data_IF_290382127956
#
_entry.id   IF_290382127956
#
_cell.length_a   1.000
_cell.length_b   1.000
_cell.length_c   1.000
_cell.angle_alpha   90.00
_cell.angle_beta   90.00
_cell.angle_gamma   90.00
#
_symmetry.space_group_name_H-M   'P 1'
#
loop_
_entity.id
_entity.type
_entity.pdbx_description
1 polymer ?
#
# COMPACT_ATOMS: atom_id res chain seq x y z
N UNK A 1 19.30 27.90 58.93
CA UNK A 1 19.79 26.48 57.94
C UNK A 1 18.79 25.54 57.49
N UNK A 2 18.02 25.29 57.96
CA UNK A 2 16.46 25.00 58.29
C UNK A 2 16.41 25.52 56.97
N UNK A 3 15.39 27.04 56.53
CA UNK A 3 14.55 27.37 55.58
C UNK A 3 15.71 26.75 54.32
N UNK A 4 16.74 26.95 54.17
CA UNK A 4 17.74 25.75 52.78
C UNK A 4 17.46 24.58 52.48
N UNK A 5 17.46 23.99 53.56
CA UNK A 5 16.43 22.86 53.27
C UNK A 5 14.95 22.08 52.57
N UNK A 6 14.07 23.06 53.78
CA UNK A 6 12.89 22.88 52.82
C UNK A 6 12.78 23.20 51.27
N UNK A 7 13.55 24.02 51.06
CA UNK A 7 13.78 24.58 49.43
C UNK A 7 14.30 23.83 48.91
N UNK A 8 15.69 22.83 49.23
CA UNK A 8 16.25 22.33 48.40
C UNK A 8 15.20 20.71 48.19
N UNK A 9 14.55 20.82 49.22
CA UNK A 9 13.24 19.51 49.29
C UNK A 9 12.46 19.76 48.49
N UNK A 10 11.62 20.61 48.71
CA UNK A 10 10.94 21.17 47.59
C UNK A 10 11.01 21.22 45.85
N UNK A 11 12.73 21.50 45.61
CA UNK A 11 13.52 21.60 44.51
C UNK A 11 13.32 19.89 43.66
N UNK A 12 13.47 19.55 44.72
CA UNK A 12 14.19 17.70 44.57
C UNK A 12 12.55 17.13 44.54
N UNK A 13 11.63 17.19 45.30
CA UNK A 13 10.03 16.37 44.49
C UNK A 13 9.58 17.07 43.44
N UNK A 14 10.08 18.42 43.38
CA UNK A 14 9.14 19.08 41.88
C UNK A 14 10.04 18.21 40.70
N UNK A 15 11.52 18.56 40.79
CA UNK A 15 12.16 17.48 39.79
C UNK A 15 11.94 15.85 39.52
N UNK A 16 10.94 15.07 40.67
CA UNK A 16 11.08 13.58 40.58
C UNK A 16 9.50 13.97 39.94
N UNK A 17 9.07 14.96 40.27
CA UNK A 17 7.35 14.62 39.49
C UNK A 17 7.39 15.12 38.48
N UNK A 18 8.15 15.61 37.43
CA UNK A 18 8.21 15.96 36.04
C UNK A 18 9.01 14.76 35.20
N UNK A 19 9.76 14.21 36.08
CA UNK A 19 10.28 12.99 35.60
C UNK A 19 9.21 11.86 35.50
N UNK A 20 8.43 11.78 36.23
CA UNK A 20 7.14 10.78 36.53
C UNK A 20 6.46 10.85 35.28
N UNK A 21 5.92 12.34 35.44
CA UNK A 21 5.05 12.83 34.14
C UNK A 21 5.47 12.58 33.11
N UNK A 22 6.89 12.85 32.35
CA UNK A 22 7.59 13.25 31.56
C UNK A 22 7.49 11.17 31.19
N UNK A 23 8.04 10.22 31.87
CA UNK A 23 7.72 9.06 31.68
C UNK A 23 6.51 7.86 31.40
N UNK A 24 5.65 8.76 32.41
CA UNK A 24 3.98 8.25 31.60
C UNK A 24 3.64 9.12 30.47
N UNK A 25 3.73 10.30 30.28
CA UNK A 25 3.58 10.49 28.76
C UNK A 25 4.41 9.49 27.79
N UNK A 26 5.63 9.65 28.26
CA UNK A 26 6.49 8.34 26.81
C UNK A 26 5.77 7.12 27.04
N UNK A 27 5.37 6.55 27.64
CA UNK A 27 4.33 5.14 28.03
C UNK A 27 2.95 5.06 27.39
N UNK A 28 2.23 6.21 27.63
CA UNK A 28 0.93 6.28 27.13
C UNK A 28 1.42 6.64 25.22
N UNK A 29 2.02 7.32 24.78
CA UNK A 29 2.63 7.63 23.92
C UNK A 29 2.55 5.41 22.79
N UNK A 30 3.95 5.12 23.84
CA UNK A 30 4.90 4.17 22.90
C UNK A 30 2.91 2.93 22.98
N UNK A 31 2.42 3.32 23.75
CA UNK A 31 0.70 1.78 24.07
C UNK A 31 -0.07 2.63 22.49
N UNK A 32 -0.24 3.57 22.48
CA UNK A 32 -0.76 4.18 21.37
C UNK A 32 -0.23 3.76 19.69
N UNK A 33 0.99 3.54 19.74
CA UNK A 33 1.90 3.39 18.72
C UNK A 33 1.34 2.03 18.07
N UNK A 34 0.52 1.41 18.31
CA UNK A 34 0.24 -0.39 18.16
C UNK A 34 -1.10 -0.69 16.91
N UNK A 35 -1.46 0.56 16.03
CA UNK A 35 -2.77 0.23 15.54
C UNK A 35 -2.72 0.15 14.36
N UNK A 36 -1.68 -0.49 13.54
CA UNK A 36 -1.21 -0.26 12.05
C UNK A 36 -1.58 -2.13 11.62
N UNK A 37 -3.27 -2.01 11.57
CA UNK A 37 -3.62 -3.07 11.80
C UNK A 37 -3.67 -3.64 10.27
N UNK A 38 -2.53 -4.46 9.83
CA UNK A 38 -2.07 -5.10 8.58
C UNK A 38 -3.32 -6.12 8.45
N UNK A 39 -4.38 -5.31 7.26
CA UNK A 39 -5.04 -6.19 7.03
C UNK A 39 -4.80 -7.06 6.10
N UNK A 40 -5.57 -8.66 6.34
CA UNK A 40 -5.10 -9.85 5.27
C UNK A 40 -5.81 -9.58 4.15
N UNK A 41 -5.55 -9.99 3.13
CA UNK A 41 -6.51 -10.15 1.88
C UNK A 41 -6.43 -11.28 1.59
N UNK A 42 -5.46 -12.44 1.81
CA UNK A 42 -5.34 -13.53 1.28
C UNK A 42 -6.73 -14.17 1.30
N UNK A 43 -6.91 -14.57 -0.09
CA UNK A 43 -8.21 -15.43 -0.54
C UNK A 43 -9.62 -14.42 -0.38
N UNK A 44 -9.60 -13.09 -0.61
CA UNK A 44 -10.39 -11.93 -1.10
C UNK A 44 -11.01 -12.46 -1.71
N UNK A 45 -10.50 -13.25 -3.20
CA UNK A 45 -10.73 -13.66 -4.11
C UNK A 45 -10.50 -15.23 -4.69
N UNK A 46 -11.40 -16.34 -4.75
CA UNK A 46 -10.98 -17.34 -5.23
C UNK A 46 -11.10 -17.82 -6.59
N UNK A 47 -11.28 -17.39 -7.96
CA UNK A 47 -11.45 -17.33 -8.97
C UNK A 47 -9.98 -18.30 -9.41
N UNK A 48 -10.48 -19.25 -9.87
CA UNK A 48 -9.90 -19.93 -10.66
C UNK A 48 -10.01 -19.88 -12.32
N UNK A 49 -9.24 -19.22 -12.72
CA UNK A 49 -9.54 -18.82 -14.08
C UNK A 49 -9.04 -19.34 -14.89
N UNK A 50 -9.60 -20.39 -16.09
CA UNK A 50 -8.79 -21.15 -17.23
C UNK A 50 -8.83 -20.37 -18.11
N UNK A 51 -8.38 -19.00 -19.13
CA UNK A 51 -8.14 -18.39 -19.64
C UNK A 51 -7.91 -18.81 -21.08
N UNK A 52 -8.36 -18.88 -22.16
CA UNK A 52 -7.95 -19.15 -23.43
C UNK A 52 -6.76 -18.32 -24.26
N UNK A 53 -5.90 -18.77 -24.20
CA UNK A 53 -4.95 -17.99 -24.92
C UNK A 53 -4.66 -17.59 -25.98
N UNK A 54 -5.52 -18.34 -27.08
CA UNK A 54 -5.93 -18.17 -28.41
C UNK A 54 -7.13 -16.82 -28.56
N UNK A 55 -7.98 -16.68 -27.74
CA UNK A 55 -9.15 -15.79 -28.11
C UNK A 55 -8.46 -14.53 -27.62
N UNK A 56 -8.73 -13.42 -28.62
CA UNK A 56 -8.25 -11.57 -28.48
C UNK A 56 -9.46 -10.91 -28.37
N UNK A 57 -9.83 -10.38 -27.75
CA UNK A 57 -10.75 -9.26 -27.02
C UNK A 57 -9.63 -8.39 -25.84
N UNK A 58 -8.98 -7.69 -26.60
CA UNK A 58 -8.05 -6.36 -25.70
C UNK A 58 -8.61 -6.02 -24.69
N UNK A 59 -8.02 -6.01 -23.87
CA UNK A 59 -8.46 -4.94 -22.65
C UNK A 59 -7.18 -4.40 -22.31
N UNK A 60 -7.60 -3.23 -21.55
CA UNK A 60 -6.74 -1.95 -21.35
C UNK A 60 -6.78 -1.07 -20.07
N UNK A 61 -6.16 -1.40 -19.73
CA UNK A 61 -5.87 -0.64 -17.79
C UNK A 61 -4.58 0.22 -17.57
N UNK A 62 -4.65 1.13 -17.11
CA UNK A 62 -3.46 2.18 -16.39
C UNK A 62 -3.17 1.94 -14.88
N UNK A 63 -2.12 1.25 -14.74
CA UNK A 63 -1.61 0.90 -13.27
C UNK A 63 -0.38 1.47 -12.73
N UNK A 64 -0.53 2.57 -11.95
CA UNK A 64 0.62 3.34 -11.66
C UNK A 64 1.44 4.05 -12.42
N UNK A 65 0.67 4.76 -13.31
CA UNK A 65 1.01 5.44 -14.71
C UNK A 65 1.80 4.56 -15.26
N UNK A 66 1.36 3.62 -15.84
CA UNK A 66 1.72 2.96 -16.92
C UNK A 66 0.49 1.88 -17.52
N UNK A 67 0.35 1.83 -18.70
CA UNK A 67 0.18 1.42 -19.58
C UNK A 67 -0.22 -0.24 -19.54
N UNK A 68 -1.09 -1.08 -18.73
CA UNK A 68 -1.02 -2.24 -19.40
C UNK A 68 -2.04 -2.96 -19.72
N UNK A 69 -1.54 -4.15 -21.33
CA UNK A 69 -2.63 -4.58 -22.02
C UNK A 69 -2.94 -5.75 -22.01
N UNK A 70 -3.72 -6.20 -21.88
CA UNK A 70 -4.52 -7.69 -21.55
C UNK A 70 -5.09 -8.52 -22.79
N UNK A 71 -4.61 -9.80 -22.86
CA UNK A 71 -4.90 -10.62 -23.94
C UNK A 71 -6.92 -10.55 -24.61
N UNK A 72 -7.47 -10.90 -22.99
CA UNK A 72 -8.69 -10.56 -22.95
C UNK A 72 -9.68 -10.82 -21.72
N UNK A 73 -10.50 -10.50 -21.23
CA UNK A 73 -10.86 -10.03 -20.22
C UNK A 73 -11.05 -10.90 -18.94
N UNK A 74 -10.54 -12.49 -19.23
CA UNK A 74 -10.54 -13.53 -18.76
C UNK A 74 -8.83 -13.21 -17.90
N UNK A 75 -7.96 -13.02 -18.67
CA UNK A 75 -6.71 -12.41 -18.01
C UNK A 75 -6.87 -11.17 -16.86
N UNK A 76 -7.48 -9.85 -17.93
CA UNK A 76 -8.12 -9.06 -17.19
C UNK A 76 -8.30 -9.57 -15.48
N UNK A 77 -9.33 -10.03 -15.84
CA UNK A 77 -10.21 -10.30 -14.34
C UNK A 77 -9.60 -11.37 -13.38
N UNK A 78 -8.76 -12.80 -13.66
CA UNK A 78 -7.85 -13.34 -13.25
C UNK A 78 -6.41 -12.64 -12.57
N UNK A 79 -6.01 -11.26 -13.21
CA UNK A 79 -5.10 -10.08 -12.65
C UNK A 79 -5.42 -9.72 -11.48
N UNK A 80 -6.98 -8.63 -12.03
CA UNK A 80 -7.64 -8.26 -10.43
C UNK A 80 -7.87 -8.96 -9.33
N UNK A 81 -8.53 -10.45 -9.45
CA UNK A 81 -8.26 -11.01 -8.30
C UNK A 81 -7.39 -11.57 -7.58
N UNK A 82 -5.82 -11.61 -7.94
CA UNK A 82 -4.80 -11.72 -7.94
C UNK A 82 -4.23 -10.35 -7.10
N UNK A 83 -5.06 -9.21 -7.32
CA UNK A 83 -4.40 -7.83 -7.02
C UNK A 83 -5.20 -7.59 -5.57
N UNK A 84 -6.47 -8.11 -5.74
CA UNK A 84 -7.40 -8.53 -4.56
C UNK A 84 -7.10 -9.38 -3.14
N UNK A 85 -6.15 -10.43 -3.57
CA UNK A 85 -5.43 -11.01 -2.91
C UNK A 85 -4.61 -10.50 -2.03
N UNK A 86 -4.33 -9.22 -2.66
CA UNK A 86 -3.16 -8.22 -2.39
C UNK A 86 -3.28 -7.33 -2.05
N UNK A 87 -4.49 -6.83 -1.24
CA UNK A 87 -4.81 -5.64 -0.66
C UNK A 87 -5.08 -4.33 -1.70
N UNK A 88 -4.44 -4.83 -3.03
CA UNK A 88 -4.29 -3.95 -3.59
C UNK A 88 -5.89 -3.54 -4.87
N UNK A 89 -5.92 -2.30 -5.00
CA UNK A 89 -7.35 -1.83 -5.69
C UNK A 89 -7.39 -2.71 -7.07
N UNK A 90 -8.54 -3.22 -7.40
CA UNK A 90 -8.79 -3.37 -8.83
C UNK A 90 -8.31 -2.38 -9.93
N UNK A 91 -7.58 -3.34 -11.29
CA UNK A 91 -7.44 -2.39 -12.08
C UNK A 91 -8.93 -1.66 -12.83
N UNK A 92 -9.12 -0.72 -13.38
CA UNK A 92 -10.30 -0.13 -14.07
C UNK A 92 -9.71 -0.51 -16.18
N UNK A 93 -10.76 -0.97 -16.51
CA UNK A 93 -10.78 -0.54 -17.91
C UNK A 93 -10.84 0.44 -18.32
N UNK A 94 -9.63 1.48 -19.42
CA UNK A 94 -10.07 2.00 -20.04
C UNK A 94 -9.92 1.82 -21.58
N UNK A 95 -10.34 3.43 -22.29
CA UNK A 95 -10.17 2.94 -23.54
C UNK A 95 -8.79 2.64 -24.31
N UNK A 96 -8.37 2.08 -25.50
CA UNK A 96 -6.85 1.86 -25.51
C UNK A 96 -5.97 3.52 -26.10
N UNK A 97 -7.07 4.72 -26.56
CA UNK A 97 -6.65 5.66 -26.76
C UNK A 97 -5.59 6.42 -25.37
N UNK A 98 -6.14 6.08 -24.14
CA UNK A 98 -5.95 6.46 -22.76
C UNK A 98 -4.96 5.97 -22.55
N UNK A 99 -5.15 4.77 -22.76
CA UNK A 99 -4.09 3.71 -22.29
C UNK A 99 -2.56 4.19 -22.79
N UNK A 100 -2.72 4.46 -24.29
CA UNK A 100 -1.48 4.73 -24.94
C UNK A 100 -0.60 6.03 -24.82
N UNK A 101 -1.48 7.10 -23.50
CA UNK A 101 -0.88 7.58 -23.58
C UNK A 101 0.47 7.55 -21.96
N UNK A 102 -0.05 6.45 -21.63
CA UNK A 102 1.04 6.11 -20.55
C UNK A 102 1.62 4.89 -20.97
N UNK A 103 1.58 4.75 -21.72
CA UNK A 103 3.30 3.76 -22.73
C UNK A 103 4.44 4.12 -22.58
N UNK A 104 5.10 3.53 -21.60
CA UNK A 104 6.87 3.65 -21.75
C UNK A 104 7.51 3.95 -23.02
N UNK A 105 8.22 4.71 -23.17
CA UNK A 105 8.42 5.55 -24.72
C UNK A 105 9.24 4.38 -25.43
N UNK A 106 9.09 3.69 -26.22
CA UNK A 106 9.08 2.67 -27.38
C UNK A 106 9.59 1.33 -26.30
N UNK A 107 9.16 0.14 -26.83
CA UNK A 107 9.68 -0.83 -26.29
C UNK A 107 10.61 -0.68 -27.12
N UNK A 108 11.68 -1.17 -26.89
CA UNK A 108 12.88 -2.13 -27.37
C UNK A 108 12.30 -3.18 -28.48
N UNK A 109 11.72 -3.99 -27.53
CA UNK A 109 11.37 -4.99 -28.04
C UNK A 109 9.71 -5.60 -28.87
N UNK A 110 9.21 -4.02 -29.58
CA UNK A 110 8.52 -4.01 -30.35
C UNK A 110 9.27 -5.05 -31.66
N UNK A 111 8.21 -6.33 -31.49
CA UNK A 111 8.98 -7.78 -32.16
C UNK A 111 9.30 -7.25 -33.58
N UNK A 112 10.64 -6.98 -34.27
CA UNK A 112 10.67 -7.02 -35.53
C UNK A 112 9.22 -7.79 -36.11
N UNK A 113 8.79 -6.89 -36.99
CA UNK A 113 7.83 -8.03 -37.78
C UNK A 113 8.74 -8.41 -38.52
N UNK A 114 8.46 -9.72 -38.50
CA UNK A 114 9.43 -11.21 -39.26
C UNK A 114 8.75 -10.76 -40.94
N UNK A 115 9.01 -9.89 -41.76
CA UNK A 115 8.66 -9.98 -43.21
C UNK A 115 9.73 -11.05 -43.93
#
# INVERSE_FOLDING_TARGET
>A
MVSSIWEITQFSVFMDIYKLSLLIAILVGFLQLSSGQTRDCSGACTLQARCNPYHKDLFWAVVGGVCRVFQNGCFFGSANCQRANQCLRPMAATSPEKCKEYCPQRCPLAGERLI
#
